data_IF_297647261104
#
_entry.id   IF_297647261104
#
_cell.length_a   1.000
_cell.length_b   1.000
_cell.length_c   1.000
_cell.angle_alpha   90.00
_cell.angle_beta   90.00
_cell.angle_gamma   90.00
#
_symmetry.space_group_name_H-M   'P 1'
#
loop_
_entity.id
_entity.type
_entity.pdbx_description
1 polymer ?
#
# COMPACT_ATOMS: atom_id res chain seq x y z
N UNK A 1 -5.97 -18.65 5.97
CA UNK A 1 -5.04 -18.31 6.37
C UNK A 1 -4.81 -17.33 7.74
N UNK A 2 -5.13 -16.30 7.59
CA UNK A 2 -5.72 -15.50 8.97
C UNK A 2 -6.18 -16.07 10.05
N UNK A 3 -7.54 -16.72 10.25
CA UNK A 3 -7.96 -17.50 11.38
C UNK A 3 -7.70 -18.57 11.63
N UNK A 4 -6.39 -19.36 11.30
CA UNK A 4 -5.11 -20.31 11.81
C UNK A 4 -4.18 -19.28 12.49
N UNK A 5 -3.90 -18.09 12.01
CA UNK A 5 -2.65 -17.70 12.69
C UNK A 5 -3.71 -16.70 14.40
N UNK A 6 -4.86 -16.71 13.67
CA UNK A 6 -5.51 -15.81 15.24
C UNK A 6 -5.16 -17.03 15.94
N UNK A 7 -5.68 -18.22 15.47
CA UNK A 7 -5.83 -19.42 16.78
C UNK A 7 -4.86 -19.41 17.30
N UNK A 8 -3.53 -19.22 16.67
CA UNK A 8 -2.39 -20.35 16.97
C UNK A 8 -1.99 -19.10 18.34
N UNK A 9 -2.50 -17.97 18.32
CA UNK A 9 -1.91 -16.82 19.01
C UNK A 9 -2.95 -15.98 19.75
N UNK A 10 -4.27 -16.54 19.82
CA UNK A 10 -5.47 -15.86 20.22
C UNK A 10 -5.05 -16.25 21.79
N UNK A 11 -4.43 -17.21 22.37
CA UNK A 11 -3.80 -17.08 24.39
C UNK A 11 -3.30 -16.05 24.11
N UNK A 12 -1.95 -15.18 23.11
CA UNK A 12 -1.17 -14.33 23.63
C UNK A 12 -1.86 -12.85 23.44
N UNK A 13 -2.60 -12.63 22.88
CA UNK A 13 -3.50 -11.89 22.31
C UNK A 13 -4.60 -11.79 23.44
N UNK A 14 -4.87 -12.94 24.12
CA UNK A 14 -5.87 -12.80 25.22
C UNK A 14 -5.10 -12.32 26.67
N UNK A 15 -3.75 -12.48 26.98
CA UNK A 15 -2.60 -12.17 27.85
C UNK A 15 -2.58 -11.23 27.67
N UNK A 16 -2.26 -10.54 26.85
CA UNK A 16 -2.26 -9.00 26.19
C UNK A 16 -2.81 -8.19 26.70
N UNK A 17 -4.57 -8.36 26.31
CA UNK A 17 -5.83 -7.69 26.46
C UNK A 17 -5.91 -7.48 28.25
N UNK A 18 -5.92 -8.62 28.97
CA UNK A 18 -5.75 -9.03 30.41
C UNK A 18 -4.37 -7.53 30.98
N UNK A 19 -3.41 -7.91 30.53
CA UNK A 19 -2.35 -7.10 31.29
C UNK A 19 -2.41 -5.72 30.95
N UNK A 20 -3.01 -5.16 29.75
CA UNK A 20 -3.37 -3.29 29.20
C UNK A 20 -4.44 -2.92 29.95
N UNK A 21 -5.70 -3.69 30.46
CA UNK A 21 -6.91 -3.33 31.12
C UNK A 21 -7.68 -4.16 31.25
N UNK A 22 -8.80 -3.58 31.63
CA UNK A 22 -9.73 -4.10 32.90
C UNK A 22 -11.15 -4.64 31.34
N UNK A 23 -11.26 -3.49 30.11
CA UNK A 23 -12.52 -3.44 29.55
C UNK A 23 -12.05 -3.15 28.20
N UNK A 24 -11.98 -5.02 27.51
CA UNK A 24 -11.68 -4.36 25.75
C UNK A 24 -12.89 -4.16 24.88
N UNK A 25 -12.86 -3.57 23.80
CA UNK A 25 -13.40 -3.12 22.73
C UNK A 25 -13.03 -3.36 21.47
N UNK A 26 -13.72 -4.02 20.44
CA UNK A 26 -13.14 -3.95 19.03
C UNK A 26 -13.83 -3.09 17.98
N UNK A 27 -13.69 -3.00 16.70
CA UNK A 27 -14.13 -2.33 16.02
C UNK A 27 -14.17 -0.94 16.01
N UNK A 28 -13.66 -0.35 17.12
CA UNK A 28 -14.03 1.19 17.84
C UNK A 28 -14.09 2.38 16.80
N UNK A 29 -15.03 2.61 16.45
CA UNK A 29 -14.87 4.30 15.36
C UNK A 29 -14.51 5.25 16.41
N UNK A 30 -13.67 6.11 15.79
CA UNK A 30 -13.30 7.11 16.44
C UNK A 30 -13.48 8.45 15.42
N UNK A 31 -13.72 9.15 15.91
CA UNK A 31 -13.73 10.54 15.30
C UNK A 31 -13.41 11.71 16.08
N UNK A 32 -13.03 12.69 14.96
CA UNK A 32 -12.94 14.31 15.64
C UNK A 32 -13.08 15.14 14.31
N UNK A 33 -14.65 15.78 14.37
CA UNK A 33 -15.20 16.51 13.27
C UNK A 33 -14.28 17.62 13.28
N UNK A 34 -13.37 18.57 13.83
CA UNK A 34 -12.79 19.77 14.06
C UNK A 34 -12.00 19.53 13.15
N UNK A 35 -10.90 18.64 13.19
CA UNK A 35 -10.15 18.41 12.38
C UNK A 35 -10.64 17.44 10.46
N UNK A 36 -11.60 17.03 10.89
CA UNK A 36 -11.90 15.92 9.67
C UNK A 36 -11.34 14.78 9.83
N UNK A 37 -11.07 14.21 11.17
CA UNK A 37 -10.20 12.78 11.24
C UNK A 37 -11.23 11.73 11.78
N UNK A 38 -11.31 10.52 11.13
CA UNK A 38 -12.13 9.16 11.51
C UNK A 38 -11.27 8.06 11.34
N UNK A 39 -11.64 7.31 12.26
CA UNK A 39 -10.42 5.78 11.87
C UNK A 39 -11.80 4.38 12.56
N UNK A 40 -11.78 3.78 12.41
CA UNK A 40 -11.77 2.36 13.15
C UNK A 40 -10.58 1.85 13.63
N UNK A 41 -10.30 1.74 14.81
CA UNK A 41 -9.87 1.17 15.66
C UNK A 41 -9.50 -0.57 16.12
N UNK A 42 -9.02 -1.31 15.72
CA UNK A 42 -8.75 -2.95 15.96
C UNK A 42 -9.44 -3.38 17.09
N UNK A 43 -8.63 -2.69 18.24
CA UNK A 43 -9.45 -2.99 19.53
C UNK A 43 -8.81 -1.63 20.65
N UNK A 44 -9.66 -1.12 21.56
CA UNK A 44 -9.65 -0.24 22.39
C UNK A 44 -9.51 -0.77 23.55
N UNK A 45 -8.33 -1.21 24.69
CA UNK A 45 -8.77 -1.76 25.95
C UNK A 45 -8.72 -0.05 26.97
N UNK A 46 -9.67 -0.32 27.90
CA UNK A 46 -9.87 0.94 28.97
C UNK A 46 -9.66 0.15 30.08
N UNK A 47 -8.54 1.16 30.82
CA UNK A 47 -8.50 1.26 32.37
C UNK A 47 -8.57 2.77 32.73
N UNK A 48 -8.04 2.80 34.26
CA UNK A 48 -7.87 3.74 35.22
C UNK A 48 -7.39 5.10 34.51
N UNK A 49 -6.32 4.51 34.07
CA UNK A 49 -5.27 5.59 33.55
C UNK A 49 -5.41 5.89 31.88
N UNK A 50 -5.24 5.29 31.14
CA UNK A 50 -5.45 5.97 29.49
C UNK A 50 -5.90 4.38 28.64
N UNK A 51 -5.42 3.28 29.09
CA UNK A 51 -6.15 2.39 28.58
C UNK A 51 -4.45 1.92 26.93
N UNK A 52 -5.12 0.92 26.21
CA UNK A 52 -4.88 0.23 24.86
C UNK A 52 -4.99 1.08 23.91
N UNK A 53 -4.60 0.95 22.96
CA UNK A 53 -5.27 1.12 21.55
C UNK A 53 -4.21 -0.13 20.82
N UNK A 54 -5.15 -0.98 20.13
CA UNK A 54 -4.04 -2.41 19.72
C UNK A 54 -4.94 -2.29 18.27
N UNK A 55 -3.86 -2.39 17.32
CA UNK A 55 -3.94 -2.46 15.74
C UNK A 55 -3.78 -4.26 15.40
N UNK A 56 -4.44 -4.74 14.70
CA UNK A 56 -3.97 -5.83 14.07
C UNK A 56 -3.52 -6.42 12.92
N UNK A 57 -2.51 -7.09 13.02
CA UNK A 57 -1.80 -7.04 11.47
C UNK A 57 -1.58 -8.37 11.23
N UNK A 58 -2.04 -8.86 9.77
CA UNK A 58 -1.73 -9.87 9.19
C UNK A 58 -0.41 -10.25 8.17
N UNK A 59 0.42 -8.64 7.96
CA UNK A 59 1.71 -9.09 7.58
C UNK A 59 2.68 -9.05 8.02
N UNK A 60 4.38 -9.20 7.25
CA UNK A 60 4.98 -9.21 8.04
C UNK A 60 5.84 -7.72 8.55
N UNK A 61 5.36 -6.45 7.81
CA UNK A 61 5.60 -5.31 8.52
C UNK A 61 5.06 -4.97 9.32
N UNK A 62 4.97 -4.55 10.76
CA UNK A 62 4.62 -4.80 11.84
C UNK A 62 5.35 -3.24 12.36
N UNK A 63 6.25 -2.86 11.93
CA UNK A 63 7.08 -1.48 12.12
C UNK A 63 7.40 -1.16 11.35
N UNK A 64 6.54 0.16 10.47
CA UNK A 64 6.86 0.92 9.22
C UNK A 64 6.42 2.06 9.97
N UNK A 65 7.14 3.49 9.32
CA UNK A 65 6.56 4.56 9.10
C UNK A 65 4.98 4.46 9.41
N UNK A 66 4.93 4.12 8.28
CA UNK A 66 3.08 4.21 8.17
C UNK A 66 1.93 3.80 9.34
N UNK A 67 2.45 2.41 9.77
CA UNK A 67 1.83 1.74 10.80
C UNK A 67 2.12 2.89 11.92
N UNK A 68 3.30 3.22 12.28
CA UNK A 68 3.25 4.43 13.24
C UNK A 68 2.43 5.57 13.49
N UNK A 69 2.41 5.68 11.86
CA UNK A 69 1.96 7.05 11.29
C UNK A 69 0.28 7.04 12.08
N UNK A 70 -0.39 5.86 11.59
CA UNK A 70 -1.82 5.22 11.72
C UNK A 70 -2.08 5.03 13.59
N UNK A 71 -1.35 4.40 13.98
CA UNK A 71 -1.06 4.26 15.53
C UNK A 71 -1.78 6.16 16.10
N UNK A 72 -0.57 6.67 15.74
CA UNK A 72 -0.49 8.06 16.22
C UNK A 72 -2.00 9.21 16.23
N UNK A 73 -2.16 9.04 14.94
CA UNK A 73 -3.49 9.41 14.85
C UNK A 73 -4.77 8.93 15.38
N UNK A 74 -4.36 7.08 15.79
CA UNK A 74 -5.38 6.78 16.46
C UNK A 74 -5.43 7.43 17.61
N UNK A 75 -4.30 7.55 18.60
CA UNK A 75 -3.99 8.33 19.96
C UNK A 75 -4.92 9.86 19.72
N UNK A 76 -4.50 10.23 18.79
CA UNK A 76 -4.99 11.96 18.70
C UNK A 76 -6.95 11.17 18.75
N UNK A 77 -7.35 10.47 17.79
CA UNK A 77 -9.17 10.22 17.85
C UNK A 77 -8.95 9.88 19.27
N UNK A 78 -8.30 8.96 20.28
CA UNK A 78 -8.60 8.58 21.32
C UNK A 78 -8.42 9.62 21.97
N UNK A 79 -7.80 10.64 22.16
CA UNK A 79 -7.63 12.09 22.96
C UNK A 79 -8.96 12.54 23.01
N UNK A 80 -9.11 12.62 21.56
CA UNK A 80 -10.38 13.86 21.07
C UNK A 80 -11.94 13.23 22.66
N UNK A 81 -11.86 11.78 22.11
CA UNK A 81 -13.45 11.18 22.34
C UNK A 81 -13.50 11.43 23.87
N UNK A 82 -11.90 10.76 24.58
CA UNK A 82 -12.06 10.37 25.67
C UNK A 82 -11.14 11.66 27.21
N UNK A 83 -10.80 12.45 26.13
CA UNK A 83 -10.08 13.37 27.00
C UNK A 83 -8.53 13.28 27.70
N UNK A 84 -8.67 11.97 27.62
CA UNK A 84 -7.02 10.96 27.83
C UNK A 84 -6.49 10.26 27.14
N UNK A 85 -4.77 10.42 26.99
CA UNK A 85 -3.71 9.60 25.91
C UNK A 85 -4.20 8.53 26.38
N UNK A 86 -4.23 7.30 25.44
CA UNK A 86 -3.65 5.76 25.78
C UNK A 86 -2.47 5.82 26.30
N UNK A 87 -2.16 4.83 27.42
CA UNK A 87 -0.63 4.66 27.87
C UNK A 87 0.26 3.79 27.22
N UNK A 88 -0.58 2.61 25.97
CA UNK A 88 0.14 2.26 25.03
C UNK A 88 -0.29 2.52 23.86
N UNK A 89 0.25 2.51 22.89
CA UNK A 89 0.31 1.99 21.19
C UNK A 89 0.97 0.53 20.75
N UNK A 90 0.06 -0.13 20.65
CA UNK A 90 0.55 -1.32 20.40
C UNK A 90 0.34 -2.25 18.71
N UNK A 91 0.94 -2.92 17.91
CA UNK A 91 0.88 -3.65 17.06
C UNK A 91 0.75 -4.99 17.50
N UNK A 92 -0.25 -5.80 17.02
CA UNK A 92 -0.05 -6.88 17.82
C UNK A 92 -0.35 -8.00 16.12
N UNK A 93 0.98 -8.54 15.57
CA UNK A 93 1.24 -9.28 14.27
C UNK A 93 0.52 -10.58 14.65
N UNK A 94 0.00 -11.10 14.13
CA UNK A 94 -0.60 -12.42 14.08
C UNK A 94 0.91 -13.24 13.49
N UNK A 95 1.74 -13.16 12.93
CA UNK A 95 3.26 -13.55 12.82
C UNK A 95 4.36 -13.85 13.52
N UNK A 96 4.45 -12.26 14.57
CA UNK A 96 5.43 -11.82 15.55
C UNK A 96 4.91 -11.88 16.99
N UNK A 97 3.77 -11.48 17.13
CA UNK A 97 3.07 -11.34 18.56
C UNK A 97 3.23 -9.93 18.50
N UNK A 98 3.17 -9.38 20.00
CA UNK A 98 2.68 -7.61 20.55
C UNK A 98 3.96 -6.99 20.56
N UNK A 99 4.12 -5.47 19.80
CA UNK A 99 5.11 -4.88 19.53
C UNK A 99 4.54 -3.53 19.71
N UNK A 100 5.45 -2.48 20.93
CA UNK A 100 4.82 -1.80 21.43
C UNK A 100 5.28 -0.61 20.62
N UNK A 101 4.60 0.67 20.61
CA UNK A 101 5.06 1.74 19.41
C UNK A 101 5.48 2.94 20.78
N UNK A 102 6.74 3.27 20.58
CA UNK A 102 6.60 4.63 21.85
C UNK A 102 6.19 5.79 21.29
N UNK A 103 5.60 6.66 22.20
CA UNK A 103 5.41 7.51 21.47
C UNK A 103 5.25 8.63 22.35
N UNK A 104 4.95 9.96 22.08
CA UNK A 104 4.64 11.24 22.75
C UNK A 104 3.88 11.91 22.30
N UNK A 105 3.37 12.96 23.27
CA UNK A 105 2.30 13.65 22.59
C UNK A 105 2.65 15.04 21.34
N UNK A 106 3.45 15.03 21.65
CA UNK A 106 4.95 15.75 20.25
C UNK A 106 4.94 14.61 19.03
N UNK A 107 4.99 13.66 19.21
CA UNK A 107 4.99 12.72 18.09
C UNK A 107 3.62 12.66 16.94
N UNK A 108 2.10 13.02 18.15
CA UNK A 108 0.91 12.94 18.07
C UNK A 108 0.64 14.55 17.29
N UNK A 109 1.03 15.67 17.94
CA UNK A 109 0.80 16.91 17.40
C UNK A 109 1.71 17.34 15.84
N UNK A 110 2.53 16.64 15.59
CA UNK A 110 3.56 16.27 14.49
C UNK A 110 2.84 15.48 13.57
N UNK A 111 2.53 14.28 13.67
CA UNK A 111 1.27 13.76 12.62
C UNK A 111 0.69 14.54 12.12
N UNK A 112 0.09 14.88 13.46
CA UNK A 112 -1.62 16.13 12.68
C UNK A 112 -1.16 17.15 12.04
N UNK A 113 0.01 17.93 12.63
CA UNK A 113 0.57 18.93 11.23
C UNK A 113 0.68 18.31 10.42
N UNK A 114 1.55 17.49 10.25
CA UNK A 114 1.85 16.91 8.50
C UNK A 114 0.41 16.21 8.05
N UNK A 115 -0.42 15.96 8.68
CA UNK A 115 -1.92 15.47 7.54
C UNK A 115 -2.31 16.98 7.72
N UNK A 116 -2.64 18.00 8.06
CA UNK A 116 -2.51 19.46 7.72
C UNK A 116 -1.96 19.51 6.55
N UNK A 117 -0.64 19.89 6.84
CA UNK A 117 0.10 20.37 5.86
C UNK A 117 -0.20 19.65 4.69
N UNK A 118 -0.43 17.95 4.42
CA UNK A 118 -0.66 17.39 3.37
C UNK A 118 -2.06 17.56 2.49
N UNK A 119 -2.93 17.91 3.23
CA UNK A 119 -4.65 18.12 2.77
C UNK A 119 -4.59 19.50 2.14
N UNK A 120 -3.50 20.28 2.21
CA UNK A 120 -3.50 21.67 1.52
C UNK A 120 -2.84 21.55 0.06
N UNK A 121 -1.85 20.74 -0.24
CA UNK A 121 -1.38 20.42 -1.28
C UNK A 121 -2.47 19.20 -2.08
N UNK A 122 -2.49 20.33 -3.88
CA UNK A 122 -3.27 19.87 -4.62
C UNK A 122 -3.08 18.67 -5.46
N UNK A 123 -1.82 18.12 -5.18
CA UNK A 123 -0.79 16.97 -6.04
C UNK A 123 -0.09 16.58 -5.09
N UNK A 124 -0.78 15.14 -4.71
CA UNK A 124 0.49 14.67 -3.33
C UNK A 124 0.93 13.07 -4.14
N UNK A 125 0.79 13.16 -5.47
CA UNK A 125 1.85 11.87 -6.20
C UNK A 125 3.49 12.52 -5.59
N UNK A 126 3.65 11.75 -4.78
CA UNK A 126 5.56 11.40 -4.73
C UNK A 126 5.83 9.77 -5.37
N UNK A 127 6.00 9.69 -6.48
CA UNK A 127 6.12 8.50 -7.26
C UNK A 127 7.34 7.99 -7.09
N UNK A 128 7.40 6.69 -6.50
CA UNK A 128 8.51 6.13 -6.05
C UNK A 128 8.33 4.35 -5.94
N UNK A 129 9.75 4.26 -6.53
CA UNK A 129 9.57 2.02 -7.28
C UNK A 129 9.05 1.71 -6.46
N UNK A 130 8.89 1.34 -5.05
CA UNK A 130 8.39 0.31 -3.89
C UNK A 130 7.10 0.86 -3.96
N UNK A 131 6.33 1.85 -3.28
CA UNK A 131 5.25 2.50 -3.58
C UNK A 131 4.35 2.38 -5.08
N UNK A 132 4.96 2.53 -5.85
CA UNK A 132 3.71 3.19 -6.84
C UNK A 132 3.96 1.35 -7.74
N UNK A 133 4.92 0.24 -7.14
CA UNK A 133 4.72 -1.14 -7.94
C UNK A 133 3.26 -1.70 -7.27
N UNK A 134 3.00 -1.61 -6.52
CA UNK A 134 1.50 -2.18 -5.91
C UNK A 134 0.36 -1.48 -6.23
N UNK A 135 0.79 0.12 -6.44
CA UNK A 135 -0.72 1.07 -6.33
C UNK A 135 -0.98 0.68 -7.85
N UNK A 136 -2.64 0.17 -7.59
CA UNK A 136 -3.80 0.08 -8.22
C UNK A 136 -4.09 1.37 -9.30
N UNK A 137 -3.89 2.45 -8.73
CA UNK A 137 -3.84 3.61 -9.89
C UNK A 137 -2.86 3.57 -10.66
N UNK A 138 -1.60 3.20 -10.86
CA UNK A 138 -0.33 3.19 -11.65
C UNK A 138 -0.71 3.02 -12.76
N UNK A 139 -1.95 2.97 -13.95
CA UNK A 139 -2.31 2.67 -14.90
C UNK A 139 -2.36 4.02 -15.53
N UNK A 140 -3.35 4.46 -14.51
CA UNK A 140 -3.83 5.82 -15.02
C UNK A 140 -3.44 7.64 -14.16
N UNK A 141 -1.89 6.92 -13.55
CA UNK A 141 -1.12 7.97 -12.81
C UNK A 141 0.35 8.50 -13.77
N UNK A 142 -0.39 10.09 -14.12
CA UNK A 142 0.36 10.23 -14.98
C UNK A 142 1.76 10.53 -14.23
N UNK A 143 2.16 10.97 -13.02
CA UNK A 143 3.21 11.68 -12.53
C UNK A 143 3.94 10.11 -12.33
N UNK A 144 3.22 8.87 -11.99
CA UNK A 144 4.15 7.42 -12.01
C UNK A 144 4.84 6.98 -13.65
N UNK A 145 4.01 7.44 -14.58
CA UNK A 145 4.66 7.23 -16.24
C UNK A 145 5.76 8.46 -16.42
N UNK A 146 5.38 9.67 -15.71
CA UNK A 146 6.52 10.41 -15.99
C UNK A 146 7.60 10.23 -15.51
N UNK A 147 7.53 9.75 -14.05
CA UNK A 147 8.98 9.29 -12.67
C UNK A 147 9.54 8.29 -13.51
N UNK A 148 8.60 7.27 -14.13
CA UNK A 148 8.86 5.88 -14.24
C UNK A 148 10.25 5.78 -15.44
N UNK A 149 10.21 6.38 -16.30
CA UNK A 149 11.23 6.45 -17.09
C UNK A 149 12.39 6.36 -17.17
N UNK A 150 12.35 7.42 -15.74
CA UNK A 150 13.90 8.25 -14.82
C UNK A 150 14.61 6.48 -14.05
N UNK A 151 13.61 5.57 -13.72
CA UNK A 151 14.13 4.72 -12.70
C UNK A 151 14.91 3.34 -13.42
N UNK A 152 15.88 3.23 -12.63
CA UNK A 152 17.49 2.14 -13.14
C UNK A 152 16.56 0.65 -13.92
N UNK A 153 15.33 0.32 -12.97
CA UNK A 153 14.87 -1.13 -13.23
C UNK A 153 13.33 -0.70 -13.59
N UNK A 154 12.79 0.26 -14.18
CA UNK A 154 11.40 0.04 -14.03
C UNK A 154 10.40 -1.13 -14.50
N UNK A 155 9.40 -1.34 -13.91
CA UNK A 155 8.66 -2.81 -14.39
C UNK A 155 7.44 -2.37 -14.91
N UNK A 156 7.63 -1.47 -16.01
CA UNK A 156 6.21 -0.79 -16.81
C UNK A 156 7.11 -0.27 -18.01
N UNK A 157 6.13 -0.44 -19.36
CA UNK A 157 6.72 0.31 -20.38
C UNK A 157 5.31 0.81 -21.02
N UNK A 158 5.86 2.08 -21.37
CA UNK A 158 4.62 2.83 -22.33
C UNK A 158 5.51 3.06 -23.45
N UNK A 159 4.12 3.21 -24.80
CA UNK A 159 4.20 3.83 -26.22
C UNK A 159 3.37 3.05 -26.85
N UNK A 160 3.44 3.04 -27.80
CA UNK A 160 2.90 3.12 -29.35
C UNK A 160 2.96 1.59 -29.60
N UNK A 161 1.55 0.35 -29.78
CA UNK A 161 1.44 -0.23 -30.24
C UNK A 161 2.27 -0.50 -32.09
N UNK A 162 2.89 -1.22 -32.17
CA UNK A 162 3.82 -1.01 -33.84
C UNK A 162 3.38 -2.22 -33.95
N UNK A 163 3.54 -3.60 -33.53
CA UNK A 163 3.05 -4.79 -34.16
C UNK A 163 2.61 -5.99 -32.70
N UNK A 164 1.50 -6.65 -33.27
CA UNK A 164 1.04 -7.57 -32.58
C UNK A 164 1.48 -9.00 -33.13
N UNK A 165 1.58 -9.90 -32.33
CA UNK A 165 2.18 -11.69 -32.60
C UNK A 165 1.40 -12.69 -31.62
N UNK A 166 0.66 -13.47 -32.05
CA UNK A 166 0.12 -14.42 -31.36
C UNK A 166 0.98 -15.59 -31.49
N UNK A 167 1.45 -16.31 -30.73
CA UNK A 167 1.77 -17.45 -30.43
C UNK A 167 0.69 -18.94 -30.21
N UNK A 168 0.87 -20.03 -31.22
CA UNK A 168 0.48 -21.46 -30.87
C UNK A 168 -0.37 -21.44 -29.85
N UNK A 169 0.47 -21.36 -28.64
CA UNK A 169 -0.17 -21.36 -27.10
C UNK A 169 -1.10 -20.59 -26.39
N UNK A 170 -1.59 -19.25 -27.18
CA UNK A 170 -3.13 -18.77 -27.06
C UNK A 170 -1.92 -17.16 -26.12
N UNK A 171 -0.23 -17.06 -26.10
CA UNK A 171 0.31 -16.45 -25.15
C UNK A 171 0.21 -15.37 -26.71
N UNK A 172 0.66 -13.64 -26.20
CA UNK A 172 0.65 -12.75 -27.30
C UNK A 172 2.29 -12.08 -26.84
N UNK A 173 3.03 -11.49 -28.11
CA UNK A 173 3.63 -10.71 -27.83
C UNK A 173 3.48 -9.19 -28.82
N UNK A 174 3.75 -7.94 -27.76
CA UNK A 174 3.52 -6.96 -28.62
C UNK A 174 4.34 -6.26 -28.42
N UNK A 175 5.09 -5.46 -29.86
CA UNK A 175 6.09 -4.30 -29.74
C UNK A 175 5.81 -2.88 -29.85
N UNK A 176 6.15 -2.04 -28.94
CA UNK A 176 5.56 -1.16 -28.50
C UNK A 176 6.94 0.04 -28.62
N UNK A 177 6.53 0.70 -29.55
CA UNK A 177 7.28 1.88 -29.59
C UNK A 177 7.56 2.96 -28.72
N UNK A 178 8.65 2.86 -27.95
CA UNK A 178 8.35 3.81 -26.86
C UNK A 178 9.88 5.40 -27.44
N UNK A 179 9.70 6.20 -26.59
CA UNK A 179 10.80 7.44 -26.54
C UNK A 179 11.40 6.81 -27.14
N UNK A 180 12.08 6.11 -26.46
CA UNK A 180 13.81 6.02 -26.64
C UNK A 180 14.68 4.36 -26.95
N UNK A 181 13.44 3.51 -27.56
CA UNK A 181 13.74 2.16 -28.23
C UNK A 181 12.19 1.52 -28.62
N UNK A 182 12.57 0.66 -29.68
CA UNK A 182 11.25 -0.52 -29.79
C UNK A 182 11.38 -1.73 -28.75
N UNK A 183 10.89 -1.92 -28.29
CA UNK A 183 10.51 -3.30 -26.77
C UNK A 183 9.31 -4.01 -27.27
N UNK A 184 9.61 -5.18 -26.82
CA UNK A 184 8.55 -6.00 -26.76
C UNK A 184 8.36 -6.49 -25.19
N UNK A 185 7.27 -6.85 -25.25
CA UNK A 185 6.28 -7.12 -23.94
C UNK A 185 5.37 -9.06 -24.74
N UNK A 186 6.49 -9.68 -24.10
CA UNK A 186 5.85 -11.04 -24.48
C UNK A 186 4.89 -12.00 -23.18
N UNK A 187 4.95 -12.72 -23.69
CA UNK A 187 3.51 -13.94 -22.71
C UNK A 187 2.78 -13.46 -22.29
N UNK A 188 2.19 -12.47 -22.51
CA UNK A 188 0.49 -11.75 -22.62
C UNK A 188 -0.35 -12.76 -22.48
N UNK A 189 -1.16 -13.16 -21.71
CA UNK A 189 -2.45 -13.58 -22.01
C UNK A 189 -3.47 -12.34 -22.69
N UNK A 190 -4.51 -13.26 -23.57
CA UNK A 190 -5.38 -12.64 -24.42
C UNK A 190 -6.28 -11.40 -23.75
N UNK A 191 -6.33 -11.86 -22.49
CA UNK A 191 -7.52 -10.65 -21.41
C UNK A 191 -6.51 -9.40 -20.88
N UNK A 192 -5.10 -9.90 -20.77
CA UNK A 192 -4.25 -8.76 -20.69
C UNK A 192 -4.16 -7.55 -21.54
N UNK A 193 -4.43 -7.93 -23.23
CA UNK A 193 -4.20 -7.46 -24.78
C UNK A 193 -5.87 -7.09 -24.93
N UNK A 194 -6.84 -7.47 -24.44
CA UNK A 194 -8.01 -6.63 -24.25
C UNK A 194 -8.34 -5.94 -25.57
N UNK A 195 -8.26 -6.36 -26.90
CA UNK A 195 -8.77 -4.96 -27.79
C UNK A 195 -7.69 -4.18 -28.35
N UNK A 196 -6.71 -4.13 -27.97
CA UNK A 196 -5.73 -3.50 -28.06
C UNK A 196 -5.35 -3.62 -30.14
N UNK A 197 -4.84 -2.67 -30.62
CA UNK A 197 -4.51 -2.63 -31.82
C UNK A 197 -3.45 -1.68 -31.88
N UNK A 198 -2.83 -1.93 -33.60
CA UNK A 198 -1.50 -1.16 -33.83
C UNK A 198 -2.10 -0.16 -34.09
N UNK A 199 -1.16 0.94 -33.39
CA UNK A 199 -1.56 2.51 -33.12
C UNK A 199 -2.05 3.04 -32.18
N UNK A 200 -2.65 1.98 -30.77
CA UNK A 200 -2.82 2.43 -29.67
C UNK A 200 -1.87 2.44 -28.68
N UNK A 201 -1.52 3.50 -27.98
CA UNK A 201 -1.01 4.33 -26.93
C UNK A 201 -1.32 3.10 -25.81
N UNK A 202 -0.34 2.33 -25.42
CA UNK A 202 -0.40 1.39 -23.97
C UNK A 202 0.54 1.63 -23.09
N UNK A 203 -0.35 1.29 -22.26
CA UNK A 203 0.72 0.96 -20.63
C UNK A 203 0.42 -0.31 -20.48
N UNK A 204 1.71 -0.60 -20.07
CA UNK A 204 2.09 -2.19 -19.56
C UNK A 204 2.75 -1.85 -17.92
N UNK A 205 2.29 -2.64 -17.14
CA UNK A 205 2.89 -2.66 -15.67
C UNK A 205 3.13 -3.94 -15.04
N UNK A 206 4.05 -3.85 -14.09
CA UNK A 206 4.44 -5.47 -13.30
C UNK A 206 4.85 -6.29 -14.43
N UNK A 207 5.87 -6.16 -14.95
CA UNK A 207 6.78 -6.77 -16.39
C UNK A 207 8.27 -6.79 -15.91
N UNK A 208 8.67 -7.74 -16.30
CA UNK A 208 9.94 -8.46 -15.91
C UNK A 208 10.89 -7.95 -17.05
N UNK A 209 12.02 -7.59 -17.11
CA UNK A 209 12.71 -6.46 -18.30
C UNK A 209 13.98 -7.97 -18.14
N UNK A 210 14.61 -8.76 -19.34
CA UNK A 210 15.40 -9.08 -20.14
C UNK A 210 16.03 -8.80 -21.38
N UNK A 211 17.54 -8.34 -20.96
CA UNK A 211 17.86 -8.49 -22.41
C UNK A 211 19.03 -6.94 -22.49
N UNK A 212 19.57 -6.74 -23.44
CA UNK A 212 20.68 -5.73 -23.97
C UNK A 212 19.42 -4.34 -24.18
N UNK A 213 20.35 -3.18 -24.07
CA UNK A 213 19.79 -1.84 -23.81
C UNK A 213 18.85 -1.60 -24.92
N UNK A 214 19.27 -2.02 -26.24
CA UNK A 214 19.06 -1.70 -27.65
C UNK A 214 17.90 -3.22 -27.90
N UNK A 215 17.39 -3.69 -27.21
CA UNK A 215 16.41 -5.19 -27.48
C UNK A 215 15.94 -5.10 -26.37
N UNK A 216 15.78 -4.78 -25.40
CA UNK A 216 14.89 -5.05 -24.33
C UNK A 216 14.07 -5.74 -24.15
N UNK A 217 13.39 -6.96 -23.89
CA UNK A 217 12.78 -7.92 -23.59
C UNK A 217 12.00 -7.74 -22.11
N UNK A 218 10.41 -7.55 -22.42
CA UNK A 218 9.74 -7.93 -21.12
C UNK A 218 8.65 -9.02 -21.24
N UNK A 219 8.57 -9.54 -19.70
CA UNK A 219 8.02 -10.48 -19.77
C UNK A 219 7.07 -10.17 -19.30
N UNK A 220 5.39 -10.44 -19.38
CA UNK A 220 4.41 -10.74 -18.57
C UNK A 220 4.46 -11.67 -17.34
N UNK A 221 4.47 -11.14 -16.16
CA UNK A 221 4.47 -11.99 -14.98
C UNK A 221 2.26 -12.36 -14.89
N UNK A 222 1.76 -12.89 -13.84
CA UNK A 222 0.74 -13.60 -13.49
C UNK A 222 -0.30 -11.89 -13.15
N UNK A 223 0.83 -11.22 -12.95
CA UNK A 223 0.17 -9.57 -12.40
C UNK A 223 0.40 -8.38 -13.20
N UNK A 224 0.73 -8.47 -14.43
CA UNK A 224 0.67 -7.65 -15.53
C UNK A 224 -0.75 -6.93 -16.32
N UNK A 225 -0.42 -6.18 -16.24
CA UNK A 225 -1.64 -5.40 -16.75
C UNK A 225 -1.61 -4.95 -17.68
N UNK A 226 -2.57 -4.17 -18.46
CA UNK A 226 -2.49 -2.89 -19.35
C UNK A 226 -3.36 -1.83 -19.34
N UNK A 227 -3.08 -1.18 -20.07
CA UNK A 227 -4.45 0.05 -20.28
C UNK A 227 -4.31 0.95 -21.38
N UNK A 228 -5.30 0.78 -22.34
CA UNK A 228 -5.33 1.88 -23.61
C UNK A 228 -5.42 3.20 -22.97
N UNK A 229 -4.19 4.27 -23.69
CA UNK A 229 -4.15 5.67 -23.26
C UNK A 229 -5.13 6.61 -23.46
#
# INVERSE_FOLDING_TARGET
MTRSRLRSRGAELAALLQSVGETARSEVSLRDSAQLLYGQVDIVVNNQDGGAIIDLRTGADSQTERVRTQLLVYAHLFRHETNRLPDALIVFSLRHGAEQIDFSEGDIDGVLKRVQAARKQPSLAFPDPAGCKFCRRRLRCEPHWEAASAWEDPDCVEGVVSRMEAAATSLMAIRVDTISAQQWVTGLASSVVGGLKSGDTVRFTEVAGKGEPLAKEWRATRSTRSARV
#
